data_IF_284238776364
#
_entry.id   IF_284238776364
#
_cell.length_a   1.000
_cell.length_b   1.000
_cell.length_c   1.000
_cell.angle_alpha   90.00
_cell.angle_beta   90.00
_cell.angle_gamma   90.00
#
_symmetry.space_group_name_H-M   'P 1'
#
loop_
_entity.id
_entity.type
_entity.pdbx_description
1 polymer ?
#
# COMPACT_ATOMS: atom_id res chain seq x y z
N UNK A 1 -9.31 2.77 20.69
CA UNK A 1 -8.22 1.95 20.94
C UNK A 1 -6.77 3.38 20.68
N UNK A 2 -5.94 3.70 20.98
CA UNK A 2 -4.64 4.68 20.47
C UNK A 2 -4.15 3.66 19.12
N UNK A 3 -3.93 4.47 18.51
CA UNK A 3 -2.81 4.14 17.39
C UNK A 3 -3.75 3.26 16.26
N UNK A 4 -5.09 2.57 16.48
CA UNK A 4 -5.96 1.87 15.14
C UNK A 4 -6.74 2.84 14.49
N UNK A 5 -6.31 2.70 13.47
CA UNK A 5 -7.32 3.36 12.25
C UNK A 5 -8.43 2.84 11.88
N UNK A 6 -9.57 3.46 11.97
CA UNK A 6 -10.71 2.94 11.66
C UNK A 6 -11.31 2.46 9.99
N UNK A 7 -11.74 1.44 9.73
CA UNK A 7 -11.80 1.47 8.11
C UNK A 7 -12.45 2.06 7.40
N UNK A 8 -13.78 2.76 8.34
CA UNK A 8 -14.57 3.82 8.05
C UNK A 8 -14.99 4.57 8.87
N UNK A 9 -15.26 6.10 8.38
CA UNK A 9 -16.18 6.79 9.46
C UNK A 9 -16.29 7.79 8.89
N UNK A 10 -17.90 8.25 9.03
CA UNK A 10 -18.87 9.50 8.78
C UNK A 10 -19.98 9.58 9.76
N UNK A 11 -20.57 10.91 9.15
CA UNK A 11 -21.79 11.15 9.95
C UNK A 11 -23.44 10.13 9.87
N UNK A 12 -23.77 9.82 10.57
CA UNK A 12 -25.00 9.15 10.94
C UNK A 12 -25.96 9.69 10.00
N UNK A 13 -25.68 10.25 8.73
CA UNK A 13 -26.46 10.39 7.33
C UNK A 13 -27.13 9.59 7.46
N UNK A 14 -28.79 9.17 6.81
CA UNK A 14 -29.84 8.18 6.56
C UNK A 14 -29.33 7.53 4.72
N UNK A 15 -28.91 8.21 4.65
CA UNK A 15 -27.79 7.92 2.60
C UNK A 15 -26.82 6.88 3.31
N UNK A 16 -26.18 6.59 4.37
CA UNK A 16 -25.34 5.37 4.94
C UNK A 16 -25.42 4.90 6.10
N UNK A 17 -26.34 5.40 7.19
CA UNK A 17 -26.25 4.66 7.86
C UNK A 17 -27.14 4.96 8.15
N UNK A 18 -28.31 3.32 8.35
CA UNK A 18 -29.39 2.43 8.43
C UNK A 18 -29.95 2.74 9.80
N UNK A 19 -29.53 3.18 10.91
CA UNK A 19 -29.95 3.71 12.20
C UNK A 19 -29.74 2.79 13.21
N UNK A 20 -29.09 3.02 14.33
CA UNK A 20 -29.04 2.30 15.55
C UNK A 20 -28.98 0.62 15.71
N UNK A 21 -30.21 0.61 15.32
CA UNK A 21 -30.88 -1.10 15.12
C UNK A 21 -29.60 -1.44 14.26
N UNK A 22 -29.21 -1.34 13.06
CA UNK A 22 -29.04 -1.69 12.06
C UNK A 22 -27.20 -1.84 11.75
N UNK A 23 -26.72 -0.85 12.97
CA UNK A 23 -25.01 -0.94 13.46
C UNK A 23 -25.28 -2.16 14.87
N UNK A 24 -26.18 -1.92 15.29
CA UNK A 24 -25.81 -3.12 16.52
C UNK A 24 -26.04 -4.31 15.95
N UNK A 25 -26.61 -4.51 14.70
CA UNK A 25 -26.73 -5.81 14.01
C UNK A 25 -25.45 -6.22 13.42
N UNK A 26 -24.72 -5.09 13.43
CA UNK A 26 -23.19 -5.66 12.24
C UNK A 26 -22.05 -6.00 13.75
N UNK A 27 -21.55 -6.84 12.81
CA UNK A 27 -19.77 -7.13 13.68
C UNK A 27 -18.95 -5.48 13.29
N UNK A 28 -18.46 -5.30 14.05
CA UNK A 28 -17.18 -3.83 14.03
C UNK A 28 -18.27 -2.44 13.63
N UNK A 29 -19.60 -2.48 13.93
CA UNK A 29 -19.98 -1.01 13.73
C UNK A 29 -20.35 -0.46 14.84
N UNK A 30 -19.63 0.50 15.04
CA UNK A 30 -20.10 1.59 15.90
C UNK A 30 -20.20 3.14 16.00
N UNK A 31 -21.70 2.91 16.94
CA UNK A 31 -22.18 4.60 16.50
C UNK A 31 -21.79 5.64 17.63
N UNK A 32 -21.61 6.66 17.63
CA UNK A 32 -21.11 7.51 18.93
C UNK A 32 -22.20 8.66 19.48
N UNK A 33 -22.47 8.59 20.68
CA UNK A 33 -23.43 9.03 21.18
C UNK A 33 -23.26 9.98 21.93
N UNK A 34 -22.11 10.48 22.03
CA UNK A 34 -21.83 11.36 22.67
C UNK A 34 -20.17 11.90 22.20
N UNK A 35 -19.91 13.25 22.85
CA UNK A 35 -18.72 13.73 23.08
C UNK A 35 -18.02 14.47 21.66
N UNK A 36 -16.78 14.90 20.91
CA UNK A 36 -16.99 15.68 19.96
C UNK A 36 -17.46 15.46 18.69
N UNK A 37 -17.20 14.15 18.88
CA UNK A 37 -17.44 13.04 17.43
C UNK A 37 -19.14 12.54 17.15
N UNK A 38 -19.93 12.79 18.16
CA UNK A 38 -21.41 12.74 18.65
C UNK A 38 -22.21 12.53 17.17
N UNK A 39 -23.31 11.83 16.70
CA UNK A 39 -23.65 11.94 15.02
C UNK A 39 -22.87 11.23 14.63
N UNK A 40 -21.83 10.78 14.69
CA UNK A 40 -21.10 10.29 13.62
C UNK A 40 -21.41 8.60 14.31
N UNK A 41 -20.56 7.85 13.31
CA UNK A 41 -20.21 6.32 13.38
C UNK A 41 -19.33 5.80 12.86
N UNK A 42 -18.83 4.31 12.81
CA UNK A 42 -17.72 3.89 12.34
C UNK A 42 -17.79 2.39 12.07
N UNK A 43 -16.69 1.91 11.29
CA UNK A 43 -16.54 0.50 11.06
C UNK A 43 -14.84 0.03 11.43
N UNK A 44 -15.04 -0.86 12.24
CA UNK A 44 -13.76 -1.57 12.84
C UNK A 44 -13.50 -2.66 11.85
N UNK A 45 -12.53 -3.23 12.43
CA UNK A 45 -11.97 -4.39 11.13
C UNK A 45 -10.98 -3.94 9.93
N UNK A 46 -10.20 -3.09 10.48
CA UNK A 46 -9.38 -2.35 9.19
C UNK A 46 -8.23 -3.29 8.86
N UNK A 47 -8.34 -3.69 7.29
CA UNK A 47 -6.64 -4.36 6.43
C UNK A 47 -5.47 -3.61 6.48
N UNK A 48 -4.67 -4.20 6.29
CA UNK A 48 -3.31 -3.83 6.18
C UNK A 48 -3.49 -2.94 5.02
N UNK A 49 -4.57 -3.15 3.65
CA UNK A 49 -3.98 -2.79 2.57
C UNK A 49 -4.70 -1.30 3.05
N UNK A 50 -5.52 -1.14 3.81
CA UNK A 50 -6.26 0.18 4.27
C UNK A 50 -5.19 1.12 5.22
N UNK A 51 -4.28 0.04 6.12
CA UNK A 51 -3.18 1.31 6.61
C UNK A 51 -2.19 1.92 5.32
N UNK A 52 -2.15 0.97 4.49
CA UNK A 52 -1.56 1.28 3.32
C UNK A 52 -1.75 2.64 2.78
N UNK A 53 -3.32 2.09 2.36
CA UNK A 53 -3.87 3.64 1.61
C UNK A 53 -3.56 4.98 2.64
N UNK A 54 -3.77 4.62 3.83
CA UNK A 54 -3.96 5.48 4.74
C UNK A 54 -2.59 6.41 4.62
N UNK A 55 -1.25 5.41 5.08
CA UNK A 55 0.27 5.88 4.93
C UNK A 55 0.41 6.60 4.05
N UNK A 56 0.47 6.22 2.59
CA UNK A 56 0.25 7.16 1.53
C UNK A 56 -0.26 8.06 1.51
N UNK A 57 -1.59 8.35 1.80
CA UNK A 57 -2.43 9.71 1.69
C UNK A 57 -1.81 10.91 2.87
N UNK A 58 -1.47 10.06 4.28
CA UNK A 58 -0.89 10.90 5.20
C UNK A 58 0.47 11.65 4.54
N UNK A 59 1.30 10.94 4.04
CA UNK A 59 2.84 11.20 3.38
C UNK A 59 2.81 12.40 2.13
N UNK A 60 1.56 11.56 1.52
CA UNK A 60 1.50 12.85 0.12
C UNK A 60 0.93 13.89 0.84
N UNK A 61 -0.43 14.22 1.41
CA UNK A 61 -0.76 15.08 2.12
C UNK A 61 0.43 16.24 2.95
N UNK A 62 1.36 15.55 3.86
CA UNK A 62 2.18 16.56 4.59
C UNK A 62 3.21 16.79 3.40
N UNK A 63 3.47 16.41 2.37
CA UNK A 63 4.94 16.86 1.05
C UNK A 63 3.84 17.93 0.15
N UNK A 64 2.45 17.88 0.03
CA UNK A 64 2.03 18.66 -1.53
C UNK A 64 1.21 19.88 -0.57
N UNK A 65 1.25 19.84 0.45
CA UNK A 65 0.04 21.15 0.87
C UNK A 65 0.88 21.92 2.01
N UNK A 66 0.79 23.40 1.69
CA UNK A 66 1.55 23.58 2.57
C UNK A 66 0.85 24.16 4.06
N UNK A 67 0.75 23.80 4.87
CA UNK A 67 -0.19 23.67 6.29
C UNK A 67 0.24 23.15 7.64
N UNK A 68 1.45 24.32 8.36
CA UNK A 68 2.12 23.89 9.28
C UNK A 68 1.31 23.09 10.42
N UNK A 69 -0.29 23.53 10.67
CA UNK A 69 -0.76 22.45 11.27
C UNK A 69 -1.28 21.36 11.19
N UNK A 70 -1.58 20.90 9.81
CA UNK A 70 -1.97 20.08 9.19
C UNK A 70 -0.98 18.57 9.81
N UNK A 71 0.45 19.28 9.11
CA UNK A 71 1.51 18.79 8.90
C UNK A 71 2.18 18.05 10.14
N UNK A 72 1.92 18.92 11.36
CA UNK A 72 1.81 18.76 13.01
C UNK A 72 0.89 17.42 13.66
N UNK A 73 -0.19 17.49 13.09
CA UNK A 73 -1.24 16.61 13.59
C UNK A 73 -0.84 14.85 12.50
N UNK A 74 -0.50 15.32 11.18
CA UNK A 74 0.01 13.81 10.51
C UNK A 74 0.92 13.69 10.97
N UNK A 75 1.86 14.13 11.55
CA UNK A 75 2.83 13.72 12.09
C UNK A 75 2.87 13.04 13.32
N UNK A 76 1.87 13.20 14.19
CA UNK A 76 1.16 13.05 15.58
C UNK A 76 0.30 11.69 15.77
N UNK A 77 -0.30 11.83 14.01
CA UNK A 77 -1.15 10.58 14.42
C UNK A 77 -0.17 9.35 13.34
N UNK A 78 0.67 9.94 12.46
CA UNK A 78 1.46 8.72 12.09
C UNK A 78 2.58 7.93 13.43
N UNK A 79 2.93 8.84 14.16
CA UNK A 79 3.01 8.49 14.90
C UNK A 79 2.64 7.58 16.43
N UNK A 80 1.37 7.74 16.66
CA UNK A 80 0.66 7.38 17.39
C UNK A 80 0.24 5.57 16.87
N UNK A 81 0.44 5.64 15.48
CA UNK A 81 -0.10 4.67 14.63
C UNK A 81 0.74 3.17 14.51
N UNK A 82 2.37 4.35 14.19
CA UNK A 82 3.21 3.26 14.03
C UNK A 82 4.06 2.70 15.66
N UNK A 83 3.62 3.80 16.47
CA UNK A 83 4.07 3.00 17.73
C UNK A 83 3.10 1.87 18.39
N UNK A 84 1.60 1.89 17.96
CA UNK A 84 0.64 0.89 18.99
C UNK A 84 1.26 -0.42 17.73
N UNK A 85 1.42 -0.26 16.49
CA UNK A 85 1.86 -1.34 15.48
C UNK A 85 2.96 -1.71 16.40
N UNK A 86 3.79 -1.06 16.39
CA UNK A 86 5.83 -1.55 17.26
C UNK A 86 5.04 -2.32 18.12
N UNK A 87 4.30 -2.00 18.69
CA UNK A 87 4.29 -1.98 20.27
C UNK A 87 3.81 -3.63 20.41
N UNK A 88 2.50 -3.69 19.06
CA UNK A 88 1.88 -4.81 18.65
C UNK A 88 2.72 -6.18 18.23
N UNK A 89 3.87 -6.03 17.90
CA UNK A 89 4.38 -6.77 17.31
C UNK A 89 4.08 -6.91 15.60
N UNK A 90 3.54 -5.72 14.99
CA UNK A 90 2.82 -5.70 13.58
C UNK A 90 1.86 -6.60 13.65
N UNK A 91 0.74 -6.27 14.43
CA UNK A 91 -0.23 -6.77 14.42
C UNK A 91 -1.14 -5.79 14.11
N UNK A 92 -2.41 -6.02 13.12
CA UNK A 92 -3.31 -5.03 13.62
C UNK A 92 -4.14 -5.36 14.39
N UNK A 93 -4.62 -4.65 15.47
CA UNK A 93 -5.04 -4.74 16.54
C UNK A 93 -6.61 -3.91 16.47
N UNK A 94 -7.62 -4.55 16.73
CA UNK A 94 -8.87 -3.94 16.76
C UNK A 94 -8.88 -3.65 18.53
N UNK A 95 -10.10 -2.38 18.23
CA UNK A 95 -10.04 -1.86 19.68
C UNK A 95 -11.01 -2.39 20.72
N UNK A 96 -11.16 -4.25 20.29
CA UNK A 96 -11.39 -4.83 21.47
C UNK A 96 -9.90 -5.57 21.74
N UNK A 97 -9.26 -5.31 21.21
CA UNK A 97 -7.58 -5.99 21.78
C UNK A 97 -7.34 -6.90 20.75
N UNK A 98 -8.60 -7.34 20.38
CA UNK A 98 -8.11 -8.54 19.20
C UNK A 98 -7.34 -8.27 17.83
N UNK A 99 -6.44 -9.14 17.26
CA UNK A 99 -6.14 -8.54 15.90
C UNK A 99 -7.48 -8.56 14.90
N UNK A 100 -7.53 -7.75 13.68
CA UNK A 100 -8.05 -8.19 12.73
C UNK A 100 -8.56 -9.20 12.22
N UNK A 101 -9.80 -9.16 11.76
CA UNK A 101 -9.84 -10.76 10.65
C UNK A 101 -9.42 -10.29 9.04
N UNK A 102 -9.07 -9.19 8.68
CA UNK A 102 -8.92 -8.85 7.32
C UNK A 102 -7.79 -8.61 7.00
N UNK A 103 -6.72 -10.02 7.48
CA UNK A 103 -5.04 -9.95 7.25
C UNK A 103 -4.23 -8.77 8.26
N UNK A 104 -4.19 -9.11 9.17
CA UNK A 104 -4.15 -8.25 10.44
C UNK A 104 -2.47 -8.30 10.75
N UNK A 105 -1.42 -9.37 9.96
CA UNK A 105 -0.55 -9.24 9.99
C UNK A 105 0.67 -8.38 8.99
N UNK A 106 1.03 -7.09 9.22
CA UNK A 106 2.11 -6.29 8.79
C UNK A 106 3.29 -6.89 7.54
N UNK A 107 2.95 -7.07 6.52
CA UNK A 107 4.29 -7.35 5.90
C UNK A 107 5.31 -7.06 6.12
N UNK A 108 6.56 -7.64 5.64
CA UNK A 108 7.76 -7.13 6.01
C UNK A 108 7.98 -5.58 5.16
N UNK A 109 7.96 -5.29 4.32
CA UNK A 109 7.95 -4.20 2.71
C UNK A 109 7.13 -3.37 3.35
N UNK A 110 5.64 -3.38 4.57
CA UNK A 110 4.52 -2.49 4.77
C UNK A 110 5.07 -1.92 5.69
N UNK A 111 6.04 -3.04 6.45
CA UNK A 111 6.87 -2.34 7.93
C UNK A 111 7.82 -1.13 7.53
N UNK A 112 8.65 -1.47 6.52
CA UNK A 112 9.89 -0.76 5.85
C UNK A 112 9.22 0.87 5.37
N UNK A 113 8.21 0.72 4.45
CA UNK A 113 7.41 1.90 3.71
C UNK A 113 6.79 2.76 4.98
N UNK A 114 5.81 2.35 5.79
CA UNK A 114 5.11 2.92 6.87
C UNK A 114 6.35 3.39 8.07
N UNK A 115 7.46 2.67 8.00
CA UNK A 115 8.18 3.27 9.24
C UNK A 115 9.46 4.54 8.43
N UNK A 116 9.76 4.52 7.20
CA UNK A 116 10.36 5.46 6.32
C UNK A 116 9.34 6.59 6.07
N UNK A 117 7.96 6.49 6.23
CA UNK A 117 7.19 7.32 6.09
C UNK A 117 7.07 7.82 7.84
N UNK A 118 7.11 7.25 8.92
CA UNK A 118 7.13 7.74 10.23
C UNK A 118 8.32 8.85 9.91
N UNK A 119 9.65 8.03 9.87
CA UNK A 119 10.77 9.08 9.80
C UNK A 119 11.20 10.40 9.10
N UNK A 120 10.32 10.08 7.81
CA UNK A 120 10.43 11.07 7.14
C UNK A 120 9.73 12.22 7.74
N UNK A 121 8.40 12.04 8.13
CA UNK A 121 7.30 13.17 8.73
C UNK A 121 8.05 13.75 10.03
N UNK A 122 8.72 12.52 10.90
CA UNK A 122 8.82 13.20 12.76
C UNK A 122 10.32 13.40 12.81
N UNK A 123 11.53 12.72 11.52
CA UNK A 123 13.11 12.39 12.06
C UNK A 123 13.02 11.87 13.05
N UNK A 124 12.45 10.87 13.79
CA UNK A 124 12.67 10.10 14.53
C UNK A 124 13.26 8.75 14.38
N UNK A 125 14.59 8.91 15.03
CA UNK A 125 15.78 7.85 14.80
C UNK A 125 15.26 6.47 14.67
N UNK A 126 14.17 6.12 15.77
CA UNK A 126 13.41 4.64 16.16
C UNK A 126 12.72 4.11 14.86
N UNK A 127 12.05 5.05 14.29
CA UNK A 127 11.28 4.61 12.89
C UNK A 127 12.22 4.38 11.98
N UNK A 128 13.44 4.57 11.71
CA UNK A 128 14.91 4.95 11.01
C UNK A 128 15.54 3.20 11.33
N UNK A 129 15.48 2.72 12.32
CA UNK A 129 15.82 1.86 13.13
C UNK A 129 15.64 0.33 12.23
N UNK A 130 13.82 0.67 12.48
CA UNK A 130 12.87 -0.40 11.89
C UNK A 130 13.47 -0.77 10.31
N UNK A 131 13.66 0.35 9.38
CA UNK A 131 14.07 0.36 8.23
C UNK A 131 15.28 -0.40 7.89
N UNK A 132 16.44 0.42 8.73
CA UNK A 132 17.84 -0.22 8.76
C UNK A 132 17.70 -1.87 9.19
N UNK A 133 17.11 -2.15 9.77
CA UNK A 133 17.10 -3.76 10.37
C UNK A 133 16.51 -4.53 9.12
N UNK A 134 15.85 -4.24 8.54
CA UNK A 134 15.61 -5.14 7.40
C UNK A 134 15.83 -4.94 6.00
N UNK A 135 16.57 -3.68 5.93
CA UNK A 135 17.39 -3.80 4.62
C UNK A 135 19.04 -4.21 4.73
N UNK A 136 19.25 -4.32 6.18
CA UNK A 136 21.08 -4.53 6.27
C UNK A 136 21.21 -5.98 5.76
N UNK A 137 22.53 -6.45 5.33
CA UNK A 137 23.40 -7.05 4.26
C UNK A 137 22.52 -8.51 5.01
N UNK A 138 22.85 -8.39 5.94
CA UNK A 138 22.31 -10.47 6.46
C UNK A 138 21.00 -10.56 6.46
N UNK A 139 19.95 -9.52 6.07
CA UNK A 139 18.84 -9.57 5.70
C UNK A 139 17.91 -9.54 4.19
N UNK A 140 18.68 -9.17 3.56
CA UNK A 140 18.70 -8.55 1.70
C UNK A 140 18.32 -10.21 0.95
N UNK A 141 18.43 -11.19 1.02
CA UNK A 141 18.22 -12.76 0.78
C UNK A 141 16.90 -13.04 1.59
N UNK A 142 16.73 -12.75 2.46
CA UNK A 142 15.26 -13.03 3.50
C UNK A 142 14.23 -11.92 2.74
N UNK A 143 14.37 -10.41 2.99
CA UNK A 143 13.66 -9.23 2.28
C UNK A 143 12.96 -10.20 0.86
N UNK A 144 14.13 -10.40 0.17
CA UNK A 144 13.93 -10.95 -1.03
C UNK A 144 12.64 -12.01 -1.48
N UNK A 145 12.83 -12.99 -0.14
CA UNK A 145 12.02 -13.65 -0.05
C UNK A 145 10.53 -13.58 0.67
N UNK A 146 10.48 -13.03 1.24
CA UNK A 146 9.61 -11.96 1.96
C UNK A 146 8.44 -11.35 1.22
N UNK A 147 9.51 -10.32 -0.12
CA UNK A 147 8.59 -9.93 -0.86
C UNK A 147 7.93 -10.70 -2.24
N UNK A 148 8.26 -11.60 -2.40
CA UNK A 148 7.80 -12.79 -2.70
C UNK A 148 5.99 -12.54 -2.72
N UNK A 149 5.27 -11.56 -3.70
CA UNK A 149 3.48 -11.81 -3.58
C UNK A 149 3.30 -12.98 -4.36
N UNK A 150 2.95 -14.23 -3.92
CA UNK A 150 3.24 -14.68 -5.21
C UNK A 150 2.65 -14.57 -6.42
N UNK A 151 3.31 -15.22 -7.10
CA UNK A 151 3.55 -14.74 -8.86
C UNK A 151 2.07 -15.13 -9.37
N UNK A 152 1.68 -14.11 -10.53
CA UNK A 152 1.24 -14.40 -11.79
C UNK A 152 0.65 -12.32 -12.43
N UNK A 153 1.31 -12.34 -13.43
CA UNK A 153 0.40 -11.12 -14.14
C UNK A 153 -0.99 -11.01 -13.80
N UNK A 154 -1.63 -11.64 -13.68
CA UNK A 154 -3.42 -11.70 -14.13
C UNK A 154 -4.34 -12.44 -12.52
N UNK A 155 -3.84 -12.78 -11.32
CA UNK A 155 -4.61 -13.33 -10.48
C UNK A 155 -4.40 -12.33 -9.21
N UNK A 156 -3.13 -11.57 -9.30
CA UNK A 156 -2.91 -10.76 -8.15
C UNK A 156 -3.22 -9.18 -8.26
N UNK A 157 -3.97 -8.38 -9.14
CA UNK A 157 -3.64 -7.11 -9.74
C UNK A 157 -3.98 -6.03 -8.68
N UNK A 158 -4.57 -7.01 -7.55
CA UNK A 158 -4.82 -5.98 -6.50
C UNK A 158 -3.50 -5.77 -5.63
N UNK A 159 -2.97 -6.89 -5.58
CA UNK A 159 -2.09 -6.89 -4.70
C UNK A 159 -0.81 -6.24 -5.26
N UNK A 160 -0.45 -5.81 -6.74
CA UNK A 160 0.47 -5.64 -7.85
C UNK A 160 0.22 -3.97 -7.32
N UNK A 161 -1.32 -3.57 -6.84
CA UNK A 161 -1.33 -2.19 -6.93
C UNK A 161 -0.74 -1.54 -5.56
N UNK A 162 -1.30 -2.61 -4.83
CA UNK A 162 -0.23 -2.34 -3.12
C UNK A 162 0.88 -2.38 -3.36
N UNK A 163 1.97 -3.23 -3.81
CA UNK A 163 3.13 -3.74 -4.08
C UNK A 163 3.34 -2.40 -4.90
N UNK A 164 3.16 -1.78 -6.00
CA UNK A 164 3.57 -0.25 -6.61
C UNK A 164 3.70 0.92 -5.88
N UNK A 165 2.24 1.12 -4.97
CA UNK A 165 2.23 2.09 -3.64
C UNK A 165 3.17 2.07 -2.70
N UNK A 166 3.51 0.93 -2.11
CA UNK A 166 4.38 0.93 -1.37
C UNK A 166 5.60 1.20 -2.14
N UNK A 167 6.31 0.92 -2.87
CA UNK A 167 7.68 1.04 -3.61
C UNK A 167 7.63 2.42 -4.05
N UNK A 168 6.92 2.47 -4.67
CA UNK A 168 6.84 4.14 -4.54
C UNK A 168 7.04 4.96 -3.74
N UNK A 169 6.80 4.94 -2.60
CA UNK A 169 6.83 5.69 -0.99
C UNK A 169 8.83 5.06 -0.75
N UNK A 170 8.78 3.80 -1.40
CA UNK A 170 10.04 3.15 -0.84
C UNK A 170 11.49 4.23 -1.02
N UNK A 171 10.88 4.18 -2.74
CA UNK A 171 12.08 4.51 -3.49
C UNK A 171 12.20 5.82 -3.77
N UNK A 172 11.12 6.98 -3.51
CA UNK A 172 11.08 8.37 -3.63
C UNK A 172 12.03 8.19 -2.13
N UNK A 173 11.44 8.13 -1.53
CA UNK A 173 12.16 8.35 0.27
C UNK A 173 13.50 7.82 0.57
N UNK A 174 13.65 6.50 0.21
CA UNK A 174 14.91 5.70 -0.21
C UNK A 174 15.94 7.05 -0.78
N UNK A 175 15.96 7.48 -2.07
CA UNK A 175 16.53 8.13 -2.49
C UNK A 175 17.62 9.28 -1.53
N UNK A 176 16.36 9.72 -0.64
CA UNK A 176 16.92 10.85 0.29
C UNK A 176 17.30 10.38 1.58
N UNK A 177 16.94 9.16 2.30
CA UNK A 177 17.65 8.60 3.48
C UNK A 177 18.85 7.68 3.49
N UNK A 178 18.20 6.86 2.20
CA UNK A 178 18.99 5.59 2.36
C UNK A 178 20.51 5.62 2.02
N UNK A 179 21.56 4.87 2.11
CA UNK A 179 22.89 5.15 0.87
C UNK A 179 22.47 4.68 -0.31
N UNK A 180 23.63 4.57 -1.00
CA UNK A 180 22.80 4.60 -2.64
C UNK A 180 22.97 3.11 -2.47
N UNK A 181 24.06 2.23 -1.78
CA UNK A 181 23.74 0.53 -1.89
C UNK A 181 22.53 0.30 -1.65
N UNK A 182 21.62 0.60 -0.32
CA UNK A 182 20.61 0.32 -0.04
C UNK A 182 19.35 0.38 -0.56
N UNK A 183 19.81 1.81 -0.91
CA UNK A 183 19.16 2.22 -2.22
C UNK A 183 18.70 1.36 -3.82
N UNK A 184 19.51 0.76 -4.30
CA UNK A 184 19.90 -0.10 -5.50
C UNK A 184 19.42 -1.45 -4.99
N UNK A 185 19.62 -1.93 -3.86
CA UNK A 185 18.60 -3.03 -3.23
C UNK A 185 17.37 -3.12 -3.68
N UNK A 186 17.27 -1.93 -2.98
CA UNK A 186 15.16 -1.89 -3.25
C UNK A 186 14.64 -1.78 -4.21
N UNK A 187 15.58 -1.15 -5.10
CA UNK A 187 15.49 -0.19 -6.72
C UNK A 187 15.48 -2.15 -7.40
N UNK A 188 16.37 -3.00 -7.15
CA UNK A 188 16.54 -4.03 -7.86
C UNK A 188 15.25 -4.90 -7.36
N UNK A 189 14.49 -5.01 -6.06
CA UNK A 189 13.48 -5.87 -5.32
C UNK A 189 12.27 -4.99 -6.61
N UNK A 190 12.11 -3.78 -6.80
CA UNK A 190 11.26 -3.10 -7.17
C UNK A 190 11.07 -3.68 -8.74
N UNK A 191 12.26 -3.66 -9.80
CA UNK A 191 12.35 -3.72 -10.92
C UNK A 191 12.27 -5.27 -11.18
N UNK A 192 12.67 -6.04 -10.23
CA UNK A 192 12.42 -7.50 -10.69
C UNK A 192 11.62 -8.59 -9.98
N UNK A 193 10.77 -7.97 -8.65
CA UNK A 193 9.70 -8.69 -8.26
C UNK A 193 8.57 -7.54 -7.91
N UNK A 194 8.43 -6.89 -8.33
CA UNK A 194 6.94 -5.75 -8.61
C UNK A 194 6.45 -5.79 -9.88
N UNK A 195 7.72 -4.61 -10.56
CA UNK A 195 7.42 -3.79 -11.72
C UNK A 195 7.18 -5.13 -13.01
N UNK A 196 8.03 -5.98 -12.96
CA UNK A 196 8.71 -6.94 -14.53
C UNK A 196 7.02 -7.70 -14.74
N UNK A 197 6.02 -8.06 -13.96
CA UNK A 197 4.60 -8.51 -13.73
C UNK A 197 3.91 -7.36 -14.42
N UNK A 198 4.20 -5.91 -14.21
CA UNK A 198 3.30 -5.55 -15.26
C UNK A 198 3.61 -4.50 -16.15
N UNK A 199 4.56 -4.43 -15.91
CA UNK A 199 5.30 -3.53 -17.74
C UNK A 199 4.95 -3.43 -18.84
N UNK A 200 4.43 -5.03 -19.00
CA UNK A 200 3.61 -5.14 -20.32
C UNK A 200 1.71 -4.64 -19.72
N UNK A 201 1.00 -4.42 -19.11
CA UNK A 201 -0.08 -4.44 -18.73
C UNK A 201 -0.93 -3.22 -19.35
N UNK A 202 0.07 -2.03 -20.00
CA UNK A 202 -0.89 -0.84 -19.99
C UNK A 202 -1.63 -0.40 -19.22
N UNK A 203 -1.36 -0.33 -17.73
CA UNK A 203 -1.87 0.52 -16.87
C UNK A 203 -1.19 1.39 -16.32
N UNK A 204 -1.80 2.96 -16.72
CA UNK A 204 -1.28 4.42 -16.70
C UNK A 204 -0.87 4.53 -15.03
N UNK A 205 -1.38 3.64 -14.10
CA UNK A 205 -1.15 3.72 -12.75
C UNK A 205 0.44 3.27 -12.65
N UNK A 206 0.64 1.82 -12.54
CA UNK A 206 1.87 1.24 -12.74
C UNK A 206 2.98 1.62 -13.76
N UNK A 207 2.60 1.98 -14.64
CA UNK A 207 3.68 2.79 -15.79
C UNK A 207 4.28 4.64 -14.81
N UNK A 208 3.50 5.26 -14.42
CA UNK A 208 3.15 6.23 -13.46
C UNK A 208 4.14 6.03 -12.47
N UNK A 209 3.75 4.80 -11.66
CA UNK A 209 4.96 4.18 -10.72
C UNK A 209 6.14 4.62 -10.92
N UNK A 210 6.15 3.67 -11.86
CA UNK A 210 7.34 2.83 -12.73
C UNK A 210 8.54 4.21 -12.85
N UNK A 211 7.92 4.98 -13.96
CA UNK A 211 8.46 6.37 -14.35
C UNK A 211 8.76 7.36 -13.18
N UNK A 212 8.04 6.91 -11.96
CA UNK A 212 8.05 8.12 -11.30
C UNK A 212 9.80 8.14 -9.32
N UNK A 213 10.06 6.77 -10.01
CA UNK A 213 10.80 6.10 -9.57
C UNK A 213 12.45 7.24 -8.62
N UNK A 214 12.31 8.36 -9.33
CA UNK A 214 13.55 9.55 -9.38
C UNK A 214 15.14 9.31 -10.26
N UNK A 215 15.18 7.95 -10.29
CA UNK A 215 16.24 7.30 -11.32
C UNK A 215 16.10 7.02 -12.69
N UNK A 216 14.64 7.49 -13.15
CA UNK A 216 14.00 6.85 -14.34
C UNK A 216 14.97 6.92 -15.52
N UNK A 217 15.36 6.53 -16.83
CA UNK A 217 16.39 6.69 -17.40
C UNK A 217 15.31 6.32 -18.47
N UNK A 218 14.83 7.44 -19.63
CA UNK A 218 13.78 7.15 -21.06
C UNK A 218 15.20 6.08 -21.30
N UNK A 219 16.40 6.61 -21.88
CA UNK A 219 17.09 6.11 -22.84
C UNK A 219 17.52 4.62 -21.92
N UNK A 220 17.36 4.07 -21.53
CA UNK A 220 17.60 2.68 -20.83
C UNK A 220 16.16 2.26 -20.76
N UNK A 221 14.97 2.32 -21.21
CA UNK A 221 13.45 1.75 -21.44
C UNK A 221 13.33 1.18 -22.62
N UNK A 222 13.69 -0.42 -22.80
CA UNK A 222 13.07 -0.58 -24.17
C UNK A 222 11.69 -0.91 -24.42
N UNK A 223 10.90 0.27 -24.00
CA UNK A 223 9.59 0.50 -24.13
C UNK A 223 8.90 1.54 -24.13
N UNK A 224 9.67 2.73 -23.86
CA UNK A 224 9.63 4.15 -23.79
C UNK A 224 8.13 4.88 -24.59
N UNK A 225 8.21 4.81 -25.47
CA UNK A 225 7.18 5.00 -26.54
C UNK A 225 5.73 4.22 -26.07
N UNK A 226 5.60 3.16 -25.32
CA UNK A 226 4.30 2.17 -25.01
C UNK A 226 4.27 2.81 -23.40
N UNK A 227 5.16 2.88 -22.78
CA UNK A 227 4.72 4.32 -21.35
C UNK A 227 4.16 5.98 -21.45
N UNK A 228 4.52 5.98 -22.65
CA UNK A 228 4.19 8.03 -23.13
C UNK A 228 2.56 7.51 -23.46
N UNK A 229 2.36 6.50 -24.57
CA UNK A 229 1.27 6.44 -25.06
C UNK A 229 -0.06 5.63 -23.61
N UNK A 230 0.50 4.79 -23.01
CA UNK A 230 -0.44 4.41 -21.59
C UNK A 230 -0.42 5.51 -20.79
N UNK A 231 0.18 6.89 -20.67
CA UNK A 231 0.14 7.70 -20.06
C UNK A 231 -0.57 8.92 -21.14
N UNK A 232 -0.32 9.27 -21.99
CA UNK A 232 -0.57 10.21 -22.54
C UNK A 232 -1.69 9.75 -23.78
N UNK A 233 -2.69 8.58 -24.39
CA UNK A 233 -3.56 8.56 -25.02
C UNK A 233 -4.58 8.29 -24.18
N UNK A 234 -5.67 8.64 -23.84
CA UNK A 234 -6.86 8.24 -22.78
C UNK A 234 -8.17 7.91 -23.72
N UNK A 235 -8.92 7.03 -23.50
CA UNK A 235 -9.59 6.59 -24.74
C UNK A 235 -11.17 7.64 -24.45
N UNK A 236 -11.65 8.12 -24.95
CA UNK A 236 -12.97 8.55 -24.97
C UNK A 236 -13.90 7.67 -24.24
N UNK A 237 -14.87 8.65 -22.94
CA UNK A 237 -15.34 7.74 -22.12
C UNK A 237 -17.09 7.36 -22.98
N UNK A 238 -17.77 7.11 -22.82
CA UNK A 238 -17.48 5.50 -21.81
C UNK A 238 -16.49 4.43 -22.00
N UNK A 239 -15.40 3.69 -21.20
CA UNK A 239 -14.81 2.70 -21.82
C UNK A 239 -15.88 1.91 -20.95
N UNK A 240 -16.19 0.73 -21.70
CA UNK A 240 -17.01 -0.51 -21.54
C UNK A 240 -16.32 -1.87 -21.52
N UNK A 241 -15.09 -2.05 -22.26
CA UNK A 241 -14.37 -3.03 -22.76
C UNK A 241 -13.06 -2.80 -22.25
N UNK A 242 -12.62 -3.85 -21.91
CA UNK A 242 -11.20 -3.81 -21.63
C UNK A 242 -10.29 -4.59 -22.91
N UNK A 243 -9.68 -3.35 -23.63
CA UNK A 243 -8.33 -3.68 -24.32
C UNK A 243 -7.35 -4.43 -24.50
N UNK A 244 -7.32 -5.81 -24.82
CA UNK A 244 -6.14 -6.32 -24.63
C UNK A 244 -5.45 -6.36 -26.22
N UNK A 245 -4.41 -5.80 -26.64
CA UNK A 245 -3.53 -5.77 -27.86
C UNK A 245 -1.98 -6.84 -27.73
N UNK A 246 -2.14 -7.47 -28.59
CA UNK A 246 -3.05 -8.49 -29.34
C UNK A 246 -4.45 -9.26 -28.31
N UNK A 247 -5.16 -9.22 -28.78
CA UNK A 247 -6.74 -9.91 -28.02
C UNK A 247 -5.93 -11.03 -28.11
N UNK A 248 -5.38 -12.05 -28.36
CA UNK A 248 -5.11 -13.22 -28.68
C UNK A 248 -3.62 -13.64 -27.97
N UNK A 249 -3.36 -12.69 -27.16
CA UNK A 249 -1.91 -12.82 -26.38
C UNK A 249 -1.26 -14.23 -25.85
N UNK A 250 -0.20 -15.27 -26.19
CA UNK A 250 0.09 -16.11 -25.49
C UNK A 250 0.13 -15.84 -23.68
N UNK A 251 -0.96 -16.38 -23.10
CA UNK A 251 -1.13 -16.26 -21.65
C UNK A 251 0.59 -16.79 -21.48
N UNK A 252 1.34 -16.02 -20.26
CA UNK A 252 2.63 -16.46 -19.27
C UNK A 252 2.30 -17.81 -18.68
N UNK A 253 3.01 -18.44 -19.25
CA UNK A 253 2.67 -19.85 -18.33
C UNK A 253 3.13 -20.28 -17.16
N UNK A 254 3.98 -19.56 -16.66
CA UNK A 254 3.96 -19.28 -15.23
C UNK A 254 3.22 -19.15 -14.39
N UNK A 255 2.37 -17.80 -14.82
CA UNK A 255 1.57 -17.14 -14.42
C UNK A 255 -0.12 -17.61 -14.40
N UNK A 256 -0.30 -18.94 -15.70
CA UNK A 256 -1.28 -19.49 -15.44
C UNK A 256 -1.00 -20.45 -15.01
N UNK A 257 0.06 -21.51 -14.79
CA UNK A 257 0.40 -22.50 -13.44
C UNK A 257 0.04 -22.08 -12.27
N UNK A 258 0.84 -21.06 -11.77
CA UNK A 258 0.50 -20.29 -10.50
C UNK A 258 -0.78 -20.26 -9.95
N UNK A 259 -2.02 -19.57 -11.22
CA UNK A 259 -3.45 -19.48 -11.09
C UNK A 259 -4.27 -20.48 -10.48
N UNK A 260 -3.46 -21.45 -11.35
CA UNK A 260 -4.25 -23.19 -11.47
C UNK A 260 -3.77 -23.70 -9.89
N UNK A 261 -2.45 -23.53 -9.50
CA UNK A 261 -2.30 -23.87 -8.27
C UNK A 261 -3.06 -23.23 -7.18
N UNK A 262 -3.70 -22.20 -7.17
CA UNK A 262 -4.23 -20.82 -6.17
C UNK A 262 -5.54 -21.16 -5.78
N UNK A 263 -6.33 -21.48 -7.36
CA UNK A 263 -7.78 -22.00 -7.55
C UNK A 263 -7.71 -23.29 -6.98
N UNK A 264 -6.45 -24.44 -7.09
CA UNK A 264 -6.33 -25.45 -6.03
C UNK A 264 -6.30 -25.72 -4.91
N UNK A 265 -5.48 -24.85 -4.50
CA UNK A 265 -5.14 -24.38 -3.44
C UNK A 265 -5.38 -22.89 -2.67
N UNK A 266 -6.78 -22.91 -1.87
CA UNK A 266 -6.86 -21.52 -1.98
C UNK A 266 -6.08 -20.89 -0.55
N UNK A 267 -5.94 -21.39 0.05
CA UNK A 267 -4.87 -21.11 1.20
C UNK A 267 -3.30 -20.63 0.56
N UNK A 268 -2.82 -20.39 -0.72
CA UNK A 268 -1.79 -19.73 -1.13
C UNK A 268 -2.31 -18.74 -1.58
N UNK A 269 -3.42 -18.02 -1.57
CA UNK A 269 -3.63 -16.90 -2.14
C UNK A 269 -3.82 -15.84 -1.29
#
# INVERSE_FOLDING_TARGET
RTGFIARYAAPQDPLIYHGDAWCDGRDHCHHIESGPDADDWWEGNTSRDQYTGWFFGMATACDLVDDAAMRSMIAANVTEVLDELIATNWWITDVDGIPTTAGPNVLVTQQLTWSLIGYHLTGEDRFKAVVQKWIADSRRTYMRLMNITFMNHYAQYYGNNLGHQNMYTLLRLGKVYLSPDDYDFILDIFETQTHTFTRLSHNAFFNAIFMSQGDYNPADTAYQDQLEEDLGDFRDAPNFVYYIDPPDGVLDPLSVFLDNLMTQYPFLA
#
